data_IF_637263806868
#
_entry.id   IF_637263806868
#
_cell.length_a   1.000
_cell.length_b   1.000
_cell.length_c   1.000
_cell.angle_alpha   90.00
_cell.angle_beta   90.00
_cell.angle_gamma   90.00
#
_symmetry.space_group_name_H-M   'P 1'
#
loop_
_entity.id
_entity.type
_entity.pdbx_description
1 polymer ?
#
# COMPACT_ATOMS: atom_id res chain seq x y z
N UNK A 1 13.47 7.75 -29.60
CA UNK A 1 12.75 7.82 -27.97
C UNK A 1 12.55 7.01 -27.34
N UNK A 2 13.13 6.13 -26.34
CA UNK A 2 13.04 4.95 -25.65
C UNK A 2 11.75 5.07 -24.88
N UNK A 3 10.37 4.22 -24.95
CA UNK A 3 9.46 4.08 -24.73
C UNK A 3 9.87 4.03 -22.89
N UNK A 4 9.60 4.97 -21.93
CA UNK A 4 9.09 4.57 -20.45
C UNK A 4 8.25 3.61 -20.26
N UNK A 5 8.64 2.26 -20.14
CA UNK A 5 7.20 1.60 -19.69
C UNK A 5 6.38 2.07 -18.20
N UNK A 6 5.05 2.66 -18.08
CA UNK A 6 4.86 2.66 -17.12
C UNK A 6 4.83 1.97 -16.10
N UNK A 7 4.64 1.74 -14.86
CA UNK A 7 5.07 1.10 -13.99
C UNK A 7 3.62 0.93 -13.64
N UNK A 8 2.89 -0.20 -13.60
CA UNK A 8 1.73 -0.81 -13.71
C UNK A 8 1.62 -1.26 -12.36
N UNK A 9 0.88 -0.94 -11.28
CA UNK A 9 0.50 -1.30 -9.54
C UNK A 9 -0.71 -2.08 -9.99
N UNK A 10 -0.44 -2.82 -9.31
CA UNK A 10 -1.67 -4.07 -9.45
C UNK A 10 -2.87 -3.22 -8.50
N UNK A 11 -4.56 -3.80 -9.08
CA UNK A 11 -5.33 -3.59 -7.98
C UNK A 11 -5.03 -4.08 -6.65
N UNK A 12 -5.62 -3.06 -5.49
CA UNK A 12 -5.12 -3.39 -4.21
C UNK A 12 -6.29 -4.42 -3.84
N UNK A 13 -5.27 -5.08 -2.81
CA UNK A 13 -5.71 -6.78 -2.48
C UNK A 13 -6.30 -6.42 -0.76
N UNK A 14 -7.02 -6.11 -0.30
CA UNK A 14 -7.96 -6.05 0.66
C UNK A 14 -7.58 -6.72 1.55
N UNK A 15 -7.74 -7.98 1.03
CA UNK A 15 -7.60 -9.70 2.14
C UNK A 15 -6.67 -10.38 1.86
N UNK A 16 -4.96 -9.38 1.57
CA UNK A 16 -3.79 -9.81 1.63
C UNK A 16 -2.88 -8.65 1.47
N UNK A 17 -2.70 -8.17 1.97
CA UNK A 17 -2.24 -6.76 1.67
C UNK A 17 -0.91 -7.02 1.35
N UNK A 18 -0.13 -7.88 2.52
CA UNK A 18 1.10 -8.47 2.55
C UNK A 18 1.84 -8.88 1.09
N UNK A 19 0.73 -9.81 0.23
CA UNK A 19 1.06 -10.18 -1.10
C UNK A 19 0.87 -8.78 -1.79
N UNK A 20 -0.05 -7.69 -1.67
CA UNK A 20 -0.08 -6.92 -2.69
C UNK A 20 1.36 -6.19 -2.68
N UNK A 21 1.81 -5.48 -1.28
CA UNK A 21 3.47 -5.18 -1.28
C UNK A 21 4.33 -5.56 -2.09
N UNK A 22 4.24 -7.51 -1.96
CA UNK A 22 5.07 -8.20 -3.03
C UNK A 22 5.05 -7.98 -4.71
N UNK A 23 3.86 -8.04 -4.92
CA UNK A 23 3.59 -7.69 -6.38
C UNK A 23 4.23 -6.17 -6.79
N UNK A 24 3.94 -4.91 -5.91
CA UNK A 24 4.39 -3.93 -6.06
C UNK A 24 5.99 -3.60 -6.42
N UNK A 25 6.56 -4.51 -5.19
CA UNK A 25 7.93 -4.45 -5.36
C UNK A 25 8.56 -5.06 -6.68
N UNK A 26 7.95 -5.68 -7.08
CA UNK A 26 7.93 -6.36 -8.57
C UNK A 26 7.79 -5.52 -9.81
N UNK A 27 7.07 -5.38 -9.73
CA UNK A 27 6.76 -4.10 -10.62
C UNK A 27 7.92 -2.72 -10.66
N UNK A 28 7.76 -2.61 -9.57
CA UNK A 28 9.69 -1.04 -9.07
C UNK A 28 10.55 -2.07 -9.61
N UNK A 29 10.91 -3.19 -9.15
CA UNK A 29 12.12 -4.08 -9.76
C UNK A 29 12.20 -3.89 -11.03
N UNK A 30 11.65 -4.05 -12.28
CA UNK A 30 10.96 -4.65 -13.04
C UNK A 30 11.05 -3.35 -14.14
N UNK A 31 10.57 -1.64 -13.45
CA UNK A 31 10.31 -0.82 -13.96
C UNK A 31 11.14 -0.64 -15.36
N UNK A 32 11.40 -0.09 -16.15
CA UNK A 32 12.12 0.34 -17.35
C UNK A 32 12.25 2.27 -17.76
N UNK A 33 13.38 2.77 -17.78
CA UNK A 33 14.49 2.21 -18.23
C UNK A 33 15.60 1.31 -16.79
N UNK A 34 14.89 2.01 -15.59
CA UNK A 34 15.48 1.47 -14.22
C UNK A 34 14.83 0.97 -13.27
N UNK A 35 15.70 0.21 -12.61
CA UNK A 35 14.46 0.32 -10.96
C UNK A 35 14.38 1.27 -10.29
N UNK A 36 12.71 1.13 -9.78
CA UNK A 36 12.66 2.33 -8.94
C UNK A 36 13.12 1.53 -7.76
N UNK A 37 14.07 2.45 -6.95
CA UNK A 37 14.60 2.50 -5.77
C UNK A 37 14.26 3.10 -4.58
N UNK A 38 13.89 4.73 -4.99
CA UNK A 38 13.86 5.44 -4.44
C UNK A 38 12.56 5.37 -3.56
N UNK A 39 12.78 5.84 -2.28
CA UNK A 39 11.68 5.83 -1.35
C UNK A 39 10.63 6.45 -1.45
N UNK A 40 10.54 7.51 -1.93
CA UNK A 40 9.59 8.83 -2.04
C UNK A 40 9.10 8.44 -3.50
N UNK A 41 9.34 7.79 -4.14
CA UNK A 41 9.04 7.32 -5.76
C UNK A 41 8.04 6.28 -5.63
N UNK A 42 8.26 5.35 -4.62
CA UNK A 42 7.76 4.41 -4.04
C UNK A 42 6.36 4.47 -3.33
N UNK A 43 6.34 5.19 -2.53
CA UNK A 43 5.48 5.92 -1.72
C UNK A 43 4.32 6.52 -2.47
N UNK A 44 4.90 7.35 -3.32
CA UNK A 44 4.29 8.25 -4.36
C UNK A 44 3.29 7.35 -5.65
N UNK A 45 3.55 6.39 -5.98
CA UNK A 45 3.06 5.12 -6.13
C UNK A 45 1.83 4.17 -5.33
N UNK A 46 2.43 3.95 -4.61
CA UNK A 46 1.18 3.19 -3.72
C UNK A 46 0.21 4.71 -3.07
N UNK A 47 0.31 5.49 -3.36
CA UNK A 47 -0.69 6.48 -2.52
C UNK A 47 -1.42 6.96 -3.73
N UNK A 48 -0.86 6.79 -5.15
CA UNK A 48 -2.60 6.98 -6.40
C UNK A 48 -2.47 6.11 -6.72
N UNK A 49 -2.39 4.64 -5.63
CA UNK A 49 -3.40 3.78 -6.30
C UNK A 49 -3.88 2.87 -5.11
N UNK A 50 -4.04 3.69 -3.73
CA UNK A 50 -5.09 3.57 -2.78
C UNK A 50 -6.55 3.69 -2.66
N UNK A 51 -7.83 2.63 -2.93
CA UNK A 51 -8.83 2.98 -2.57
C UNK A 51 -9.24 4.25 -1.89
N UNK A 52 -10.20 4.95 -1.84
CA UNK A 52 -10.59 6.10 -0.78
C UNK A 52 -10.58 5.45 0.44
N UNK A 53 -11.24 4.69 0.82
CA UNK A 53 -11.38 3.54 2.06
C UNK A 53 -10.11 3.11 2.78
N UNK A 54 -9.09 2.82 2.13
CA UNK A 54 -7.59 2.39 2.46
C UNK A 54 -7.07 3.23 2.97
N UNK A 55 -7.44 4.93 2.10
CA UNK A 55 -6.49 5.78 2.37
C UNK A 55 -6.93 6.18 3.12
N UNK A 56 -8.22 6.29 3.87
CA UNK A 56 -8.80 6.73 4.56
C UNK A 56 -8.30 6.12 6.21
N UNK A 57 -7.84 4.73 5.81
CA UNK A 57 -7.06 3.97 6.93
C UNK A 57 -5.83 4.21 7.41
N UNK A 58 -5.10 5.01 6.71
CA UNK A 58 -3.61 5.11 7.21
C UNK A 58 -3.74 7.18 6.91
N UNK A 59 -4.44 7.84 6.78
CA UNK A 59 -4.52 8.87 6.53
C UNK A 59 -3.70 10.26 7.37
N UNK A 60 -3.18 9.88 8.54
CA UNK A 60 -2.46 10.38 9.30
C UNK A 60 -0.87 9.88 8.65
N UNK A 61 -0.64 8.83 8.23
CA UNK A 61 0.75 8.16 7.27
C UNK A 61 0.48 9.47 6.34
N UNK A 62 -0.49 9.24 5.14
CA UNK A 62 -0.62 10.26 4.09
C UNK A 62 -0.27 11.36 4.47
N UNK A 63 -0.48 12.21 5.25
CA UNK A 63 -0.45 13.62 5.79
C UNK A 63 0.85 13.74 6.41
N UNK A 64 1.47 12.90 7.36
CA UNK A 64 2.77 13.27 7.83
C UNK A 64 3.25 11.79 7.43
N UNK A 65 4.34 12.02 6.32
CA UNK A 65 4.96 10.61 5.95
C UNK A 65 5.89 11.21 6.37
N UNK A 66 7.05 9.90 6.90
CA UNK A 66 8.21 9.64 7.30
C UNK A 66 9.41 10.49 6.39
N UNK A 67 9.98 11.11 6.70
CA UNK A 67 10.96 12.34 6.04
C UNK A 67 12.13 11.35 5.26
N UNK A 68 12.48 10.03 5.99
CA UNK A 68 13.47 9.07 5.67
C UNK A 68 13.03 8.09 4.38
N UNK A 69 12.20 7.46 4.88
CA UNK A 69 11.42 6.67 4.46
C UNK A 69 10.03 5.85 4.49
N UNK A 70 9.11 6.91 3.51
CA UNK A 70 8.00 6.56 3.89
C UNK A 70 7.02 5.88 2.96
N UNK A 71 8.28 4.58 2.43
CA UNK A 71 7.70 3.60 1.64
C UNK A 71 7.51 3.03 2.47
N UNK A 72 8.42 2.50 3.43
CA UNK A 72 8.55 1.56 4.94
C UNK A 72 7.52 1.71 5.39
N UNK A 73 7.47 3.16 6.03
CA UNK A 73 6.24 3.41 6.94
C UNK A 73 4.82 3.37 6.54
N UNK A 74 4.27 3.46 4.95
CA UNK A 74 3.10 3.23 4.59
C UNK A 74 3.21 1.85 4.43
N UNK A 75 4.11 1.01 4.33
CA UNK A 75 3.67 -0.75 4.12
C UNK A 75 3.49 -1.29 5.20
N UNK A 76 4.04 -0.77 6.23
CA UNK A 76 3.78 -1.16 7.92
C UNK A 76 2.43 -1.13 8.38
N UNK A 77 2.33 0.57 8.21
CA UNK A 77 0.83 0.48 8.82
C UNK A 77 -0.47 0.25 7.90
N UNK A 78 -0.23 -0.04 6.22
CA UNK A 78 -1.54 -0.57 5.97
C UNK A 78 -1.39 -2.11 5.87
N UNK A 79 -0.34 -2.68 6.32
CA UNK A 79 -0.14 -4.28 6.53
C UNK A 79 -1.02 -4.47 8.22
N UNK A 80 -0.78 -3.67 8.98
CA UNK A 80 -0.99 -3.68 10.20
C UNK A 80 -2.73 -3.19 10.61
N UNK A 81 -2.58 -2.50 10.48
CA UNK A 81 -4.22 -1.77 10.32
C UNK A 81 -5.43 -2.32 9.38
N UNK A 82 -4.27 -2.74 8.24
CA UNK A 82 -5.49 -4.13 6.91
C UNK A 82 -6.11 -5.11 8.45
N UNK A 83 -4.59 -5.58 9.22
CA UNK A 83 -5.14 -6.69 9.85
C UNK A 83 -6.30 -6.45 10.92
N UNK A 84 -6.11 -5.52 12.05
CA UNK A 84 -6.83 -4.88 13.06
C UNK A 84 -8.44 -4.79 12.71
N UNK A 85 -8.52 -4.25 11.32
CA UNK A 85 -9.86 -3.77 11.03
C UNK A 85 -10.53 -5.33 10.77
N UNK A 86 -9.88 -6.10 9.79
CA UNK A 86 -10.45 -7.09 9.70
C UNK A 86 -11.11 -8.15 10.97
N UNK A 87 -10.06 -7.63 12.26
CA UNK A 87 -10.39 -8.68 13.86
C UNK A 87 -11.79 -7.94 13.94
N UNK A 88 -11.28 -6.47 13.83
CA UNK A 88 -12.62 -5.97 14.72
C UNK A 88 -14.16 -6.16 13.85
N UNK A 89 -13.86 -6.03 12.38
CA UNK A 89 -15.11 -6.76 11.88
C UNK A 89 -15.35 -8.25 12.21
N UNK A 90 -14.61 -9.26 12.44
CA UNK A 90 -14.81 -10.42 12.76
C UNK A 90 -15.92 -10.33 13.84
N UNK A 91 -14.90 -9.51 15.46
CA UNK A 91 -15.32 -9.34 16.35
C UNK A 91 -17.08 -8.88 16.78
N UNK A 92 -17.18 -7.69 15.70
CA UNK A 92 -18.58 -7.08 15.55
C UNK A 92 -19.55 -7.93 14.73
N UNK A 93 -19.41 -9.29 13.98
CA UNK A 93 -20.27 -9.99 13.50
C UNK A 93 -20.49 -11.01 14.60
N UNK A 94 -19.42 -11.25 15.04
CA UNK A 94 -19.77 -12.65 16.77
C UNK A 94 -20.45 -11.99 17.39
N UNK A 95 -20.22 -10.80 17.44
CA UNK A 95 -20.98 -9.91 18.98
C UNK A 95 -22.63 -9.46 19.07
N UNK A 96 -22.91 -9.21 17.89
CA UNK A 96 -23.93 -9.12 16.93
C UNK A 96 -25.33 -10.06 16.97
N UNK A 97 -24.79 -11.22 17.23
CA UNK A 97 -26.08 -12.43 17.15
C UNK A 97 -26.44 -12.67 18.65
N UNK A 98 -27.27 -11.98 19.14
CA UNK A 98 -28.02 -11.83 20.49
C UNK A 98 -29.37 -11.46 19.92
#
# INVERSE_FOLDING_TARGET
>A
MSEVNAVKIPVYNRSDPTLWFVMCESTFALATPKPITESLTKYNYIVAHLPPDTASLVRDVLMHPDATDPYAQIKNELINRSGESSQQEIRKLLSGKN
#
